data_IF_429287371921
#
_entry.id   IF_429287371921
#
_cell.length_a   1.000
_cell.length_b   1.000
_cell.length_c   1.000
_cell.angle_alpha   90.00
_cell.angle_beta   90.00
_cell.angle_gamma   90.00
#
_symmetry.space_group_name_H-M   'P 1'
#
loop_
_entity.id
_entity.type
_entity.pdbx_description
1 polymer ?
#
# COMPACT_ATOMS: atom_id res chain seq x y z
N UNK A 1 -2.43 -19.00 -13.15
CA UNK A 1 -1.01 -18.45 -14.26
C UNK A 1 -0.13 -18.03 -13.08
N UNK A 2 1.02 -18.39 -14.05
CA UNK A 2 2.42 -18.44 -13.40
C UNK A 2 2.58 -16.73 -13.64
N UNK A 3 2.75 -16.29 -12.24
CA UNK A 3 3.06 -15.04 -11.88
C UNK A 3 4.62 -14.73 -12.32
N UNK A 4 5.43 -15.67 -12.04
CA UNK A 4 6.96 -16.04 -12.19
C UNK A 4 7.59 -15.30 -10.85
N UNK A 5 7.03 -15.24 -10.06
CA UNK A 5 7.84 -14.62 -8.74
C UNK A 5 8.18 -15.76 -7.73
N UNK A 6 8.24 -16.92 -8.27
CA UNK A 6 9.18 -18.09 -7.51
C UNK A 6 10.61 -17.74 -7.44
N UNK A 7 11.18 -17.52 -6.20
CA UNK A 7 12.47 -17.17 -5.82
C UNK A 7 12.64 -15.82 -6.26
N UNK A 8 11.77 -14.56 -6.11
CA UNK A 8 11.86 -13.48 -5.86
C UNK A 8 11.82 -13.09 -4.64
N UNK A 9 12.25 -12.19 -4.33
CA UNK A 9 12.71 -11.44 -2.91
C UNK A 9 11.32 -10.15 -2.86
N UNK A 10 9.88 -10.34 -1.71
CA UNK A 10 9.48 -8.81 -1.88
C UNK A 10 9.63 -8.41 -0.35
N UNK A 11 9.83 -6.76 -0.41
CA UNK A 11 9.59 -6.49 0.48
C UNK A 11 7.89 -5.44 0.69
N UNK A 12 7.00 -5.95 1.73
CA UNK A 12 5.94 -5.06 2.32
C UNK A 12 5.83 -4.08 3.07
N UNK A 13 6.20 -3.16 3.06
CA UNK A 13 6.23 -2.14 4.38
C UNK A 13 4.64 -2.33 4.82
N UNK A 14 4.64 -1.92 6.33
CA UNK A 14 3.61 -2.40 6.93
C UNK A 14 2.50 -3.02 6.72
N UNK A 15 3.38 -4.16 7.19
CA UNK A 15 2.45 -5.54 6.15
C UNK A 15 1.81 -6.55 7.13
N UNK A 16 1.79 -6.03 8.35
CA UNK A 16 1.55 -6.83 9.75
C UNK A 16 -0.19 -6.96 9.62
N UNK A 17 -0.72 -5.78 9.04
CA UNK A 17 -2.47 -6.40 8.94
C UNK A 17 -3.17 -5.70 7.36
N UNK A 18 -4.17 -5.87 7.34
CA UNK A 18 -4.89 -5.13 5.70
C UNK A 18 -4.05 -5.29 4.81
N UNK A 19 -4.43 -4.18 3.81
CA UNK A 19 -4.12 -4.03 2.22
C UNK A 19 -2.36 -5.03 2.45
N UNK A 20 -1.89 -4.48 3.38
CA UNK A 20 -0.40 -4.63 2.91
C UNK A 20 0.13 -6.15 3.52
N UNK A 21 -0.92 -6.99 4.54
CA UNK A 21 -0.91 -8.00 4.96
C UNK A 21 -1.02 -9.23 3.67
N UNK A 22 -2.73 -8.77 3.28
CA UNK A 22 -2.66 -9.60 1.95
C UNK A 22 -2.09 -9.26 0.78
N UNK A 23 -1.43 -8.75 0.89
CA UNK A 23 -0.24 -8.79 -0.43
C UNK A 23 0.76 -9.55 -0.35
N UNK A 24 0.79 -9.26 1.28
CA UNK A 24 2.36 -10.33 1.58
C UNK A 24 1.42 -11.60 0.96
N UNK A 25 0.34 -12.23 1.40
CA UNK A 25 -0.42 -13.16 1.36
C UNK A 25 0.20 -14.07 0.28
N UNK A 26 -0.55 -12.72 -1.09
CA UNK A 26 -0.77 -13.05 -2.32
C UNK A 26 1.00 -13.29 -3.02
N UNK A 27 1.63 -12.52 -2.33
CA UNK A 27 3.05 -12.70 -3.00
C UNK A 27 3.93 -14.32 -2.80
N UNK A 28 3.47 -14.00 -0.89
CA UNK A 28 3.77 -15.71 -0.86
C UNK A 28 3.25 -16.63 -1.88
N UNK A 29 1.95 -16.91 -1.87
CA UNK A 29 1.24 -17.84 -2.34
C UNK A 29 1.86 -17.81 -3.96
N UNK A 30 2.21 -17.22 -4.69
CA UNK A 30 3.21 -17.17 -5.97
C UNK A 30 4.77 -17.58 -5.74
N UNK A 31 4.86 -17.80 -4.53
CA UNK A 31 6.49 -18.13 -4.14
C UNK A 31 7.43 -17.37 -3.91
N UNK A 32 7.28 -16.32 -3.83
CA UNK A 32 7.89 -15.30 -3.62
C UNK A 32 8.56 -15.44 -2.14
N UNK A 33 9.76 -15.01 -1.73
CA UNK A 33 10.21 -14.77 -0.42
C UNK A 33 9.76 -13.56 0.16
N UNK A 34 8.85 -13.15 0.84
CA UNK A 34 8.44 -12.26 1.48
C UNK A 34 8.88 -11.51 2.72
N UNK A 35 9.20 -10.06 3.08
CA UNK A 35 9.97 -9.56 4.32
C UNK A 35 8.35 -9.09 4.36
N UNK A 36 8.36 -9.09 6.08
CA UNK A 36 6.82 -8.22 6.72
C UNK A 36 7.49 -7.30 7.84
N UNK A 37 7.12 -6.38 7.41
CA UNK A 37 7.35 -4.84 8.32
C UNK A 37 6.38 -4.42 9.28
N UNK A 38 6.40 -4.37 10.93
CA UNK A 38 5.59 -3.61 11.07
C UNK A 38 6.66 -3.08 11.90
N UNK A 39 5.87 -2.06 13.16
CA UNK A 39 6.58 -1.19 14.29
C UNK A 39 7.21 -2.43 15.96
N UNK A 40 6.74 -3.26 15.84
CA UNK A 40 6.77 -3.83 17.22
C UNK A 40 7.19 -5.25 16.57
N UNK A 41 7.66 -5.94 17.57
CA UNK A 41 8.13 -7.71 17.24
C UNK A 41 7.17 -8.48 17.49
N UNK A 42 5.95 -8.28 18.28
CA UNK A 42 5.01 -8.22 18.29
C UNK A 42 3.93 -8.87 17.62
N UNK A 43 3.61 -7.62 16.96
CA UNK A 43 3.21 -7.61 15.53
C UNK A 43 3.08 -8.26 14.67
N UNK A 44 4.57 -8.59 14.29
CA UNK A 44 5.29 -9.08 13.44
C UNK A 44 5.31 -10.56 13.40
N UNK A 45 5.38 -11.14 14.52
CA UNK A 45 5.46 -12.40 15.22
C UNK A 45 4.19 -12.82 14.74
N UNK A 46 2.88 -12.22 14.82
CA UNK A 46 1.70 -12.42 14.72
C UNK A 46 1.51 -12.66 13.40
N UNK A 47 1.84 -11.73 12.56
CA UNK A 47 1.46 -11.29 11.14
C UNK A 47 1.84 -12.83 10.22
N UNK A 48 3.56 -13.31 10.73
CA UNK A 48 4.31 -14.22 10.61
C UNK A 48 3.27 -15.57 10.69
N UNK A 49 3.28 -15.70 12.09
CA UNK A 49 2.02 -17.10 12.28
C UNK A 49 0.86 -17.00 11.23
N UNK A 50 0.37 -16.17 11.20
CA UNK A 50 -0.93 -15.73 10.36
C UNK A 50 -0.94 -16.39 8.86
N UNK A 51 0.63 -15.78 8.32
CA UNK A 51 1.02 -16.01 7.11
C UNK A 51 1.07 -17.39 6.67
N UNK A 52 1.66 -17.85 7.88
CA UNK A 52 2.14 -19.61 7.92
C UNK A 52 1.20 -20.54 7.92
N UNK A 53 -0.29 -20.05 8.24
CA UNK A 53 -1.26 -20.76 8.77
C UNK A 53 -1.80 -20.60 7.28
N UNK A 54 -1.92 -19.56 6.67
CA UNK A 54 -2.44 -19.19 5.25
C UNK A 54 -2.29 -19.55 4.25
N UNK A 55 -0.76 -19.72 3.90
CA UNK A 55 -0.25 -19.65 2.91
C UNK A 55 0.86 -21.07 2.99
N UNK A 56 0.80 -21.98 2.58
CA UNK A 56 1.38 -23.51 2.91
C UNK A 56 2.86 -23.00 2.75
N UNK A 57 3.75 -23.43 3.32
CA UNK A 57 5.19 -23.62 3.05
C UNK A 57 5.88 -22.46 2.58
N UNK A 58 5.35 -21.03 3.13
CA UNK A 58 5.14 -19.57 2.84
C UNK A 58 7.02 -19.44 3.29
N UNK A 59 7.71 -18.83 2.36
CA UNK A 59 8.79 -18.35 2.71
C UNK A 59 8.83 -16.72 3.18
N UNK A 60 8.64 -16.62 4.74
CA UNK A 60 8.06 -15.45 4.78
C UNK A 60 8.97 -14.47 6.36
N UNK A 61 9.72 -13.65 6.35
CA UNK A 61 10.72 -13.36 7.33
C UNK A 61 10.27 -11.75 7.76
N UNK A 62 10.03 -11.90 9.15
CA UNK A 62 10.05 -10.60 9.99
C UNK A 62 10.85 -9.64 10.22
N UNK A 63 10.55 -8.29 10.24
CA UNK A 63 11.50 -6.90 10.43
C UNK A 63 10.90 -6.40 11.39
N UNK A 64 10.76 -5.72 12.38
CA UNK A 64 10.44 -4.53 13.40
C UNK A 64 11.15 -3.33 12.81
N UNK A 65 10.85 -2.38 12.28
CA UNK A 65 11.26 -1.11 11.93
C UNK A 65 9.96 -0.09 12.03
N UNK A 66 10.21 1.54 12.35
CA UNK A 66 9.27 2.16 11.94
C UNK A 66 9.64 2.77 10.85
N UNK A 67 9.34 2.44 9.54
CA UNK A 67 9.69 3.07 8.34
C UNK A 67 8.66 4.29 7.78
N UNK A 68 8.39 4.94 9.25
CA UNK A 68 7.65 6.10 8.86
C UNK A 68 8.89 7.19 9.35
N UNK A 69 9.75 6.82 9.83
CA UNK A 69 11.08 7.62 10.42
C UNK A 69 12.36 7.53 9.19
N UNK A 70 12.98 8.50 9.42
CA UNK A 70 14.43 8.58 8.91
C UNK A 70 15.33 7.13 9.43
N UNK A 71 15.47 6.88 10.54
CA UNK A 71 16.21 6.21 11.19
C UNK A 71 15.52 4.97 11.51
N UNK A 72 14.49 4.36 11.28
CA UNK A 72 13.94 3.02 11.54
C UNK A 72 13.81 2.54 9.87
N UNK A 73 13.58 3.09 8.86
CA UNK A 73 14.44 3.31 7.67
C UNK A 73 15.68 2.52 7.07
N UNK A 74 16.54 3.30 8.35
CA UNK A 74 18.26 2.99 8.10
C UNK A 74 18.12 1.63 8.82
N UNK A 75 17.84 1.59 9.95
CA UNK A 75 17.67 -0.05 10.60
C UNK A 75 17.18 -0.88 10.38
N UNK A 76 15.76 -1.07 8.99
CA UNK A 76 15.40 -1.72 8.33
C UNK A 76 16.22 -2.49 7.22
N UNK A 77 17.03 -1.28 6.58
CA UNK A 77 17.86 -1.27 5.26
C UNK A 77 19.30 -2.26 5.86
N UNK A 78 19.58 -2.21 6.86
CA UNK A 78 21.00 -3.15 6.91
C UNK A 78 20.10 -4.33 7.56
N UNK A 79 19.18 -4.94 7.45
CA UNK A 79 18.79 -5.93 7.86
C UNK A 79 18.36 -6.75 6.59
N UNK A 80 18.05 -5.93 5.25
CA UNK A 80 16.93 -6.59 4.48
C UNK A 80 18.20 -5.15 3.66
N UNK A 81 19.80 -5.65 3.12
CA UNK A 81 20.15 -4.63 1.84
C UNK A 81 19.44 -4.78 0.32
N UNK A 82 18.90 -5.75 0.04
CA UNK A 82 18.37 -6.14 -1.22
C UNK A 82 16.78 -6.25 -1.15
N UNK A 83 16.17 -6.23 -2.28
CA UNK A 83 14.85 -6.68 -2.91
C UNK A 83 14.42 -6.90 -4.09
N UNK A 84 14.12 -7.80 -4.62
CA UNK A 84 13.35 -7.43 -5.78
C UNK A 84 12.27 -6.80 -6.13
N UNK A 85 11.29 -7.02 -5.38
CA UNK A 85 10.00 -6.34 -5.48
C UNK A 85 10.13 -5.67 -4.20
N UNK A 86 9.87 -4.25 -3.97
CA UNK A 86 8.91 -2.92 -3.03
C UNK A 86 8.02 -2.80 -3.43
N UNK A 87 7.25 -2.86 -2.33
CA UNK A 87 5.76 -2.66 -2.44
C UNK A 87 5.51 -1.61 -0.92
N UNK A 88 5.32 -0.35 -1.42
CA UNK A 88 5.57 1.02 -0.19
C UNK A 88 3.84 1.13 0.01
N UNK A 89 3.74 -0.06 1.13
CA UNK A 89 1.95 0.18 1.53
C UNK A 89 1.96 1.07 3.00
N UNK A 90 3.16 1.32 3.60
CA UNK A 90 2.79 2.23 4.46
C UNK A 90 2.54 3.16 4.67
N UNK A 91 0.97 3.77 5.58
CA UNK A 91 0.06 4.69 5.62
C UNK A 91 -0.81 5.01 6.62
N UNK A 92 -0.89 6.86 6.73
CA UNK A 92 -1.79 6.83 7.53
C UNK A 92 -2.78 7.90 7.29
N UNK A 93 -3.96 7.73 7.70
CA UNK A 93 -4.70 8.24 7.34
C UNK A 93 -5.39 9.19 8.33
N UNK A 94 -6.22 10.53 8.33
CA UNK A 94 -7.07 10.90 9.64
C UNK A 94 -8.32 11.96 9.19
N UNK A 95 -9.20 11.97 9.35
CA UNK A 95 -10.17 12.73 9.22
C UNK A 95 -9.85 13.81 10.20
N UNK A 96 -9.78 15.23 9.46
CA UNK A 96 -9.73 16.72 10.07
C UNK A 96 -10.00 17.82 9.29
N UNK A 97 -10.84 18.66 9.63
CA UNK A 97 -11.05 19.85 8.67
C UNK A 97 -9.88 20.43 8.25
N UNK A 98 -9.80 21.38 7.35
CA UNK A 98 -8.91 22.19 6.76
C UNK A 98 -8.58 23.28 7.34
N UNK A 99 -9.52 23.99 8.50
CA UNK A 99 -8.71 24.68 9.47
C UNK A 99 -8.32 24.36 10.71
N UNK A 100 -8.00 22.96 11.14
CA UNK A 100 -7.69 22.41 12.07
C UNK A 100 -6.66 21.44 11.71
N UNK A 101 -5.91 21.26 10.58
CA UNK A 101 -4.86 20.79 10.25
C UNK A 101 -3.81 21.47 10.41
N UNK A 102 -2.89 21.44 11.47
CA UNK A 102 -1.46 22.32 11.83
C UNK A 102 -0.46 21.98 11.03
N UNK A 103 0.55 22.88 11.07
CA UNK A 103 1.53 22.70 10.03
C UNK A 103 2.19 20.80 10.40
N UNK A 104 2.49 20.88 11.56
CA UNK A 104 3.41 19.45 12.13
C UNK A 104 2.42 18.08 11.78
N UNK A 105 1.14 18.46 11.31
CA UNK A 105 0.17 17.36 10.85
C UNK A 105 0.54 17.00 9.20
N UNK A 106 0.79 17.89 8.31
CA UNK A 106 0.91 18.34 6.96
C UNK A 106 2.40 17.58 7.02
N UNK A 107 3.48 17.47 7.92
CA UNK A 107 4.54 17.43 8.00
C UNK A 107 4.84 15.93 8.07
N UNK A 108 3.87 15.52 9.30
CA UNK A 108 3.89 13.88 9.72
C UNK A 108 3.22 12.78 8.59
N UNK A 109 2.40 13.38 7.76
CA UNK A 109 1.53 12.83 7.00
C UNK A 109 2.46 12.38 5.44
N UNK A 110 3.27 14.16 5.21
CA UNK A 110 4.33 13.62 4.37
C UNK A 110 5.52 13.10 4.51
N UNK A 111 6.11 12.83 5.70
CA UNK A 111 6.97 12.28 6.46
C UNK A 111 6.53 10.41 6.05
N UNK A 112 5.73 10.25 6.46
CA UNK A 112 5.48 8.67 7.01
C UNK A 112 4.96 7.99 5.47
N UNK A 113 4.06 9.09 4.67
CA UNK A 113 3.00 8.42 3.50
C UNK A 113 3.91 8.54 2.59
N UNK A 114 4.98 9.44 2.26
CA UNK A 114 5.50 9.97 1.07
C UNK A 114 7.26 9.61 1.28
N UNK A 115 7.74 10.19 2.29
CA UNK A 115 9.09 10.01 2.31
C UNK A 115 9.59 8.38 2.66
N UNK A 116 8.96 7.59 3.28
CA UNK A 116 9.06 6.70 3.71
C UNK A 116 9.41 5.39 2.07
N UNK A 117 8.47 5.92 1.27
CA UNK A 117 8.58 5.05 0.24
C UNK A 117 9.79 5.56 -0.67
N UNK A 118 9.96 6.75 -0.50
CA UNK A 118 10.98 7.23 -1.23
C UNK A 118 12.31 6.64 -0.87
N UNK A 119 12.53 6.80 0.46
CA UNK A 119 14.18 6.31 0.99
C UNK A 119 13.84 4.78 0.77
N UNK A 120 13.33 3.93 0.82
CA UNK A 120 13.38 2.15 0.36
C UNK A 120 13.24 2.57 -1.14
N UNK A 121 12.47 3.19 -1.92
CA UNK A 121 13.18 3.10 -3.41
C UNK A 121 14.59 3.50 -3.25
N UNK A 122 14.96 4.62 -3.18
CA UNK A 122 16.54 5.47 -3.36
C UNK A 122 17.46 4.41 -3.09
N UNK A 123 17.09 3.39 -1.66
CA UNK A 123 17.87 2.82 -1.34
C UNK A 123 18.04 0.68 -2.78
N UNK A 124 16.48 0.55 -2.86
CA UNK A 124 16.84 -0.97 -3.75
C UNK A 124 16.62 -0.60 -5.23
N UNK A 125 16.55 0.76 -5.62
CA UNK A 125 16.35 0.86 -7.07
C UNK A 125 17.91 0.74 -7.51
N UNK A 126 18.85 1.01 -7.35
CA UNK A 126 20.28 0.74 -7.90
C UNK A 126 20.45 -1.34 -8.04
N UNK A 127 20.29 -1.83 -6.88
CA UNK A 127 20.58 -2.84 -6.96
C UNK A 127 19.40 -3.76 -8.18
N UNK A 128 18.01 -3.21 -8.49
CA UNK A 128 17.22 -3.57 -9.14
C UNK A 128 17.89 -3.22 -10.75
N UNK A 129 18.49 -2.05 -10.95
CA UNK A 129 18.93 -1.85 -11.79
C UNK A 129 20.05 -2.11 -12.40
N UNK A 130 20.99 -2.58 -11.50
CA UNK A 130 22.33 -3.66 -11.90
C UNK A 130 21.84 -4.76 -12.66
N UNK A 131 20.52 -5.47 -11.72
CA UNK A 131 19.60 -7.00 -12.39
C UNK A 131 19.08 -6.80 -13.42
N UNK A 132 18.38 -5.79 -14.15
CA UNK A 132 17.67 -5.36 -14.84
C UNK A 132 16.52 -5.95 -14.75
N UNK A 133 15.80 -6.12 -13.29
CA UNK A 133 14.76 -6.63 -13.08
C UNK A 133 14.39 -5.89 -12.01
N UNK A 134 13.53 -5.26 -11.57
CA UNK A 134 12.78 -5.05 -10.42
C UNK A 134 11.32 -4.97 -10.75
N UNK A 135 10.47 -4.46 -9.66
CA UNK A 135 8.90 -4.21 -9.00
C UNK A 135 8.95 -2.82 -8.42
N UNK A 136 8.77 -2.07 -8.28
CA UNK A 136 8.37 -0.99 -7.46
C UNK A 136 6.83 -0.64 -7.26
N UNK A 137 6.41 -0.63 -6.49
CA UNK A 137 4.58 -0.41 -6.37
C UNK A 137 4.36 0.18 -4.99
N UNK A 138 3.84 1.44 -5.49
CA UNK A 138 3.01 2.17 -4.26
C UNK A 138 1.65 1.89 -3.96
N UNK A 139 1.29 1.77 -3.11
CA UNK A 139 0.05 1.37 -2.42
C UNK A 139 -0.79 3.03 -2.42
N UNK A 140 -1.25 3.55 -3.08
CA UNK A 140 -1.77 4.96 -3.21
C UNK A 140 -3.63 4.62 -2.63
N UNK A 141 -4.54 5.63 -3.39
CA UNK A 141 -5.80 5.36 -3.26
C UNK A 141 -6.62 6.63 -4.32
N UNK A 142 -7.76 6.18 -4.59
CA UNK A 142 -8.67 6.98 -5.12
C UNK A 142 -8.82 8.23 -4.55
N UNK A 143 -8.26 8.42 -3.03
CA UNK A 143 -7.84 9.93 -2.87
C UNK A 143 -6.87 11.25 -3.60
N UNK A 144 -6.07 9.98 -4.44
CA UNK A 144 -4.55 10.86 -4.83
C UNK A 144 -5.70 11.21 -6.54
N UNK A 145 -6.78 11.02 -6.53
CA UNK A 145 -7.18 11.76 -7.63
C UNK A 145 -8.79 12.56 -7.34
N UNK A 146 -9.51 11.90 -6.41
CA UNK A 146 -10.71 12.78 -6.18
C UNK A 146 -10.56 12.77 -4.88
N UNK A 147 -9.65 13.76 -4.30
CA UNK A 147 -9.01 14.66 -2.84
C UNK A 147 -10.76 14.56 -2.15
N UNK A 148 -10.63 13.96 -0.94
CA UNK A 148 -11.91 14.23 0.06
C UNK A 148 -11.69 15.59 0.61
N UNK A 149 -12.75 16.48 0.83
CA UNK A 149 -12.47 17.52 1.60
C UNK A 149 -12.42 17.13 3.00
N UNK A 150 -12.74 15.90 3.79
CA UNK A 150 -12.67 15.82 4.84
C UNK A 150 -10.86 15.50 5.57
N UNK A 151 -10.24 15.30 4.13
CA UNK A 151 -8.89 14.50 4.34
C UNK A 151 -8.01 15.19 3.37
N UNK A 152 -7.40 16.41 3.27
CA UNK A 152 -7.09 16.91 2.36
C UNK A 152 -5.37 16.98 2.31
N UNK A 153 -5.13 16.90 3.45
CA UNK A 153 -3.64 16.74 3.71
C UNK A 153 -3.55 15.17 3.44
N UNK A 154 -4.42 13.81 3.79
CA UNK A 154 -3.94 12.54 3.23
C UNK A 154 -4.18 12.74 1.38
N UNK A 155 -5.30 13.51 0.97
CA UNK A 155 -5.21 13.20 -0.74
C UNK A 155 -3.74 13.68 -1.05
N UNK A 156 -3.49 15.37 -0.86
CA UNK A 156 -1.90 15.19 -0.92
C UNK A 156 -1.37 14.54 -0.66
N UNK A 157 -0.89 13.70 0.14
CA UNK A 157 0.69 12.78 0.23
C UNK A 157 -0.20 11.64 -0.64
N UNK A 158 -1.39 11.01 -1.13
CA UNK A 158 -1.86 10.41 -1.87
C UNK A 158 -1.28 10.45 -3.43
N UNK A 159 -1.22 11.47 -3.78
CA UNK A 159 -1.50 12.47 -4.70
C UNK A 159 0.52 12.67 -5.38
N UNK A 160 0.81 12.32 -4.32
CA UNK A 160 2.47 12.78 -4.07
C UNK A 160 3.20 11.19 -4.46
N UNK A 161 2.41 10.35 -4.04
CA UNK A 161 3.02 9.18 -4.07
C UNK A 161 3.24 8.64 -5.57
N UNK A 162 1.94 8.77 -6.16
CA UNK A 162 1.20 8.67 -7.75
C UNK A 162 2.65 9.92 -8.62
N UNK A 163 2.89 10.83 -8.43
CA UNK A 163 3.87 11.82 -8.76
C UNK A 163 5.09 10.94 -8.90
N UNK A 164 5.85 10.59 -7.31
CA UNK A 164 6.78 10.11 -7.41
C UNK A 164 7.55 8.70 -8.68
N UNK A 165 6.05 7.93 -8.46
CA UNK A 165 6.03 6.59 -8.62
C UNK A 165 6.28 6.89 -10.50
N UNK A 166 5.46 7.98 -11.17
CA UNK A 166 5.76 8.46 -12.11
C UNK A 166 6.94 8.70 -12.87
N UNK A 167 7.59 9.72 -12.01
CA UNK A 167 8.71 10.64 -11.91
C UNK A 167 9.86 9.36 -12.12
N UNK A 168 10.16 8.05 -10.95
CA UNK A 168 10.86 7.06 -11.09
C UNK A 168 10.91 6.28 -12.32
N UNK A 169 9.68 6.04 -12.51
CA UNK A 169 9.47 5.21 -13.54
C UNK A 169 9.80 5.38 -15.04
N UNK A 170 9.86 7.05 -15.27
CA UNK A 170 10.86 7.81 -16.03
C UNK A 170 12.42 7.49 -16.39
N UNK A 171 12.91 7.56 -14.80
CA UNK A 171 14.34 7.95 -15.00
C UNK A 171 15.03 6.60 -14.78
N UNK A 172 13.96 5.43 -15.00
CA UNK A 172 14.69 3.98 -15.10
C UNK A 172 14.07 3.23 -16.48
N UNK A 173 13.69 4.44 -17.24
CA UNK A 173 12.99 3.85 -18.98
C UNK A 173 14.14 3.48 -19.52
N UNK A 174 13.78 2.45 -19.86
CA UNK A 174 14.37 1.48 -21.46
C UNK A 174 15.06 0.06 -20.29
N UNK A 175 14.56 0.31 -19.61
CA UNK A 175 15.49 -1.29 -18.43
C UNK A 175 13.98 -2.32 -18.14
N UNK A 176 14.43 -3.05 -17.40
CA UNK A 176 13.64 -3.88 -16.72
C UNK A 176 12.98 -3.77 -15.61
N UNK A 177 12.98 -2.60 -14.93
CA UNK A 177 12.49 -2.29 -13.87
C UNK A 177 11.30 -1.52 -14.13
N UNK A 178 9.87 -1.84 -13.49
CA UNK A 178 8.57 -1.07 -13.96
C UNK A 178 8.65 -0.29 -12.38
N UNK A 179 8.07 0.85 -11.98
CA UNK A 179 7.38 1.67 -11.50
C UNK A 179 5.83 2.19 -11.24
N UNK A 180 5.29 1.46 -10.42
CA UNK A 180 3.50 1.84 -10.76
C UNK A 180 3.15 2.50 -9.48
N UNK A 181 1.89 3.04 -9.18
CA UNK A 181 1.20 2.95 -8.04
C UNK A 181 -0.47 2.54 -8.45
N UNK A 182 -0.98 2.15 -7.37
CA UNK A 182 -2.41 1.32 -7.19
C UNK A 182 -3.18 2.28 -6.26
N UNK A 183 -4.21 2.33 -6.90
CA UNK A 183 -5.07 3.64 -6.34
C UNK A 183 -6.06 2.98 -5.85
N UNK A 184 -5.86 2.39 -4.20
CA UNK A 184 -6.93 1.66 -3.97
C UNK A 184 -8.35 2.17 -3.11
N UNK A 185 -9.56 1.95 -3.24
CA UNK A 185 -10.56 2.14 -3.43
C UNK A 185 -11.20 2.14 -1.55
N UNK A 186 -12.28 2.46 -1.03
CA UNK A 186 -12.56 1.98 0.43
C UNK A 186 -12.46 0.84 0.38
N UNK A 187 -11.42 0.49 1.25
CA UNK A 187 -11.52 -1.01 1.73
C UNK A 187 -11.36 -1.46 3.00
N UNK A 188 -11.92 -2.79 3.12
CA UNK A 188 -12.53 -3.41 4.83
C UNK A 188 -10.64 -3.95 5.67
N UNK A 189 -10.74 -2.87 5.56
CA UNK A 189 -9.23 -2.97 5.94
C UNK A 189 -9.43 -2.88 7.62
N UNK A 190 -8.01 -3.44 8.67
CA UNK A 190 -8.45 -2.97 10.62
C UNK A 190 -8.82 -1.88 10.76
N UNK A 191 -8.00 -0.99 10.31
CA UNK A 191 -7.90 0.34 10.14
C UNK A 191 -9.61 0.86 9.96
N UNK A 192 -10.61 0.82 8.62
CA UNK A 192 -11.28 1.13 8.09
C UNK A 192 -12.09 0.12 8.68
N UNK A 193 -11.98 -0.66 9.54
CA UNK A 193 -12.93 -1.49 10.65
C UNK A 193 -13.23 -0.78 11.90
N UNK A 194 -12.09 -0.19 12.39
CA UNK A 194 -12.23 0.11 13.46
C UNK A 194 -12.84 1.82 13.70
N UNK A 195 -12.55 2.30 12.47
CA UNK A 195 -13.71 3.70 12.34
C UNK A 195 -15.14 3.16 12.05
N UNK A 196 -15.10 2.33 11.44
CA UNK A 196 -16.85 2.19 10.73
C UNK A 196 -17.40 1.50 12.54
N UNK A 197 -16.60 0.71 12.98
CA UNK A 197 -16.76 0.01 14.55
C UNK A 197 -17.61 1.83 15.30
N UNK A 198 -16.25 2.54 15.75
CA UNK A 198 -16.31 3.15 16.02
C UNK A 198 -17.53 4.68 16.14
N UNK A 199 -17.95 4.53 14.54
CA UNK A 199 -19.30 5.45 13.84
C UNK A 199 -20.79 4.67 14.74
N UNK A 200 -20.78 3.36 14.00
CA UNK A 200 -21.51 2.69 14.41
C UNK A 200 -21.44 2.91 16.06
N UNK A 201 -20.79 2.77 17.58
CA UNK A 201 -21.42 2.99 18.11
C UNK A 201 -21.76 4.38 18.82
N UNK A 202 -20.90 5.07 18.20
CA UNK A 202 -21.08 6.93 18.29
C UNK A 202 -22.87 6.91 17.79
N UNK A 203 -22.96 6.62 16.55
CA UNK A 203 -24.49 6.95 16.33
C UNK A 203 -25.49 6.00 16.57
N UNK A 204 -25.22 4.54 17.15
CA UNK A 204 -26.10 3.66 17.89
C UNK A 204 -27.24 3.08 16.59
N UNK A 205 -26.04 2.89 15.30
CA UNK A 205 -26.65 2.02 14.53
C UNK A 205 -26.03 0.58 13.89
N UNK A 206 -26.02 -0.06 13.20
CA UNK A 206 -25.42 -0.83 12.68
C UNK A 206 -24.45 -1.34 11.94
N UNK A 207 -23.34 -1.41 11.64
CA UNK A 207 -21.91 -1.51 10.57
C UNK A 207 -22.65 -1.47 9.27
N UNK A 208 -23.50 -1.97 8.95
CA UNK A 208 -23.98 -2.11 7.74
C UNK A 208 -25.02 -0.86 7.31
N UNK A 209 -25.04 -0.16 8.58
CA UNK A 209 -25.89 1.10 7.94
C UNK A 209 -24.79 1.97 8.00
N UNK A 210 -24.07 2.29 8.68
CA UNK A 210 -22.50 2.62 8.46
C UNK A 210 -21.94 2.52 7.15
N UNK A 211 -21.70 1.62 6.51
CA UNK A 211 -21.24 1.34 5.08
C UNK A 211 -22.30 2.09 4.51
N UNK A 212 -23.48 1.67 4.51
CA UNK A 212 -24.73 2.32 3.33
C UNK A 212 -24.63 3.50 3.63
N UNK A 213 -24.53 3.85 4.99
CA UNK A 213 -24.40 5.68 4.69
C UNK A 213 -23.37 6.51 4.08
N UNK A 214 -21.85 5.60 4.11
CA UNK A 214 -21.05 5.98 3.50
C UNK A 214 -20.73 5.96 2.08
N UNK A 215 -21.35 5.40 1.34
CA UNK A 215 -21.45 4.91 0.36
C UNK A 215 -22.57 5.87 -0.60
N UNK A 216 -23.20 6.34 0.71
CA UNK A 216 -24.18 7.13 0.28
C UNK A 216 -24.29 8.90 0.30
N UNK A 217 -22.93 9.41 1.19
CA UNK A 217 -23.04 10.37 1.16
C UNK A 217 -21.16 10.82 1.12
N UNK A 218 -20.20 9.94 1.24
CA UNK A 218 -19.08 9.77 1.31
C UNK A 218 -18.61 9.51 -0.19
N UNK A 219 -18.62 8.15 -0.52
CA UNK A 219 -18.44 7.94 -2.20
C UNK A 219 -19.62 7.82 -2.81
N UNK A 220 -20.30 8.38 -3.19
CA UNK A 220 -21.73 8.28 -3.68
C UNK A 220 -21.24 7.96 -5.15
N UNK A 221 -19.87 7.80 -5.74
CA UNK A 221 -19.97 8.00 -7.01
C UNK A 221 -19.69 6.35 -7.19
N UNK A 222 -18.97 5.61 -5.73
CA UNK A 222 -18.32 4.24 -5.96
C UNK A 222 -19.66 3.36 -6.67
N UNK A 223 -19.26 2.50 -7.86
CA UNK A 223 -19.44 1.44 -8.49
C UNK A 223 -20.33 0.10 -7.64
N UNK A 224 -19.13 0.34 -6.97
CA UNK A 224 -19.81 -1.69 -6.26
C UNK A 224 -20.79 -1.21 -4.82
N UNK A 225 -20.34 -0.02 -4.14
CA UNK A 225 -21.14 0.57 -3.36
C UNK A 225 -21.03 -0.67 -1.86
N UNK A 226 -19.98 -0.94 -1.80
CA UNK A 226 -19.31 -1.77 -0.54
C UNK A 226 -18.15 -1.62 -0.40
N UNK A 227 -17.39 -1.79 0.49
CA UNK A 227 -15.98 -1.65 0.89
C UNK A 227 -15.24 -2.91 -0.17
N UNK A 228 -13.78 -2.43 -0.55
CA UNK A 228 -13.35 -3.69 -1.01
C UNK A 228 -12.75 -4.50 -0.35
N UNK A 229 -12.76 -5.97 -0.56
CA UNK A 229 -11.62 -6.69 0.59
C UNK A 229 -10.23 -6.40 0.38
N UNK A 230 -9.75 -6.86 1.54
CA UNK A 230 -7.85 -6.35 0.89
C UNK A 230 -7.86 -7.43 -0.12
N UNK A 231 -7.56 -8.52 -0.40
CA UNK A 231 -7.90 -9.45 -1.43
C UNK A 231 -7.51 -8.75 -2.52
N UNK A 232 -9.01 -8.22 -3.16
CA UNK A 232 -8.96 -7.41 -4.13
C UNK A 232 -8.19 -6.22 -4.61
N UNK A 233 -7.56 -5.55 -3.67
CA UNK A 233 -6.57 -5.11 -3.89
C UNK A 233 -5.20 -5.71 -4.02
N UNK A 234 -4.82 -6.89 -3.20
CA UNK A 234 -3.60 -7.65 -3.31
C UNK A 234 -3.63 -8.68 -4.45
N UNK A 235 -4.51 -9.16 -5.01
CA UNK A 235 -4.36 -9.53 -6.55
C UNK A 235 -3.83 -8.74 -7.41
N UNK A 236 -4.53 -7.07 -7.40
CA UNK A 236 -3.78 -6.40 -8.47
C UNK A 236 -2.36 -5.74 -8.20
N UNK A 237 -2.26 -5.86 -6.74
CA UNK A 237 -0.78 -6.03 -6.67
C UNK A 237 0.18 -6.95 -6.81
N UNK A 238 0.06 -8.48 -6.72
CA UNK A 238 0.29 -9.54 -7.32
C UNK A 238 0.70 -9.26 -8.54
N UNK A 239 -0.40 -9.11 -9.56
CA UNK A 239 -0.31 -9.22 -10.86
C UNK A 239 0.75 -7.70 -11.76
N UNK A 240 0.74 -6.86 -10.78
CA UNK A 240 1.27 -5.81 -11.04
C UNK A 240 2.94 -5.79 -10.48
N UNK A 241 3.03 -6.96 -9.53
CA UNK A 241 4.86 -7.27 -9.55
C UNK A 241 4.75 -8.30 -9.81
N UNK A 242 4.66 -8.95 -10.92
CA UNK A 242 4.52 -10.11 -12.06
C UNK A 242 5.72 -9.83 -12.83
N UNK A 243 6.37 -11.16 -13.69
CA UNK A 243 6.86 -10.98 -14.68
C UNK A 243 5.56 -10.43 -16.14
N UNK A 244 4.90 -10.70 -15.96
CA UNK A 244 3.44 -10.66 -17.10
C UNK A 244 3.29 -9.31 -17.15
N UNK A 245 3.37 -8.32 -16.07
CA UNK A 245 3.04 -7.40 -16.21
C UNK A 245 3.72 -6.10 -16.54
N UNK A 246 5.02 -6.21 -17.53
CA UNK A 246 6.02 -5.35 -18.18
C UNK A 246 5.45 -4.19 -18.44
N UNK A 247 4.07 -4.68 -19.33
CA UNK A 247 3.83 -3.08 -20.25
C UNK A 247 3.15 -2.54 -19.25
N UNK A 248 3.35 -2.58 -18.15
CA UNK A 248 2.77 -1.65 -17.34
C UNK A 248 3.78 -1.26 -16.57
N UNK A 249 3.73 0.89 -17.36
CA UNK A 249 5.29 1.20 -16.35
C UNK A 249 5.01 2.60 -16.17
N UNK A 250 5.01 3.41 -15.04
CA UNK A 250 4.57 4.17 -14.98
C UNK A 250 3.25 4.79 -14.69
N UNK A 251 2.22 4.42 -13.96
CA UNK A 251 1.03 3.95 -14.45
C UNK A 251 0.33 4.24 -12.87
N UNK A 252 -1.01 4.67 -13.14
CA UNK A 252 -1.54 4.62 -11.78
C UNK A 252 -2.93 3.44 -12.32
N UNK A 253 -2.50 2.35 -11.66
CA UNK A 253 -3.54 1.99 -11.92
C UNK A 253 -4.91 1.75 -10.54
N UNK A 254 -6.01 1.82 -11.09
CA UNK A 254 -6.98 2.10 -10.72
C UNK A 254 -7.59 0.25 -10.16
N UNK A 255 -7.72 0.05 -8.53
CA UNK A 255 -8.91 -0.62 -8.19
C UNK A 255 -9.29 -0.18 -6.55
N UNK A 256 -10.34 0.38 -7.44
CA UNK A 256 -11.06 1.49 -6.18
C UNK A 256 -12.16 1.55 -6.44
N UNK A 257 -13.33 0.53 -6.96
CA UNK A 257 -14.54 0.20 -6.83
C UNK A 257 -15.40 1.27 -8.02
N UNK A 258 -14.75 2.15 -8.91
CA UNK A 258 -15.21 3.10 -10.18
C UNK A 258 -15.60 4.14 -8.78
N UNK A 259 -14.62 4.76 -7.75
CA UNK A 259 -14.88 5.92 -7.19
C UNK A 259 -14.54 7.32 -7.91
N UNK A 260 -13.60 7.06 -9.01
CA UNK A 260 -13.20 8.08 -9.59
C UNK A 260 -14.01 8.14 -10.68
N UNK A 261 -14.68 8.96 -11.22
CA UNK A 261 -15.39 9.08 -12.37
C UNK A 261 -14.81 9.80 -13.42
N UNK A 262 -13.64 9.81 -12.97
CA UNK A 262 -12.63 10.09 -14.93
C UNK A 262 -12.59 8.91 -15.27
N UNK A 263 -12.54 8.48 -16.66
CA UNK A 263 -12.62 7.86 -17.68
C UNK A 263 -10.82 7.42 -18.10
N UNK A 264 -9.86 8.18 -17.13
CA UNK A 264 -8.55 8.48 -17.59
C UNK A 264 -7.78 8.39 -16.25
#
# INVERSE_FOLDING_TARGET
MDFGLKGKTAVVSGSTAGIGFAIAAALAAEGARVIVNGRTEARVATALQNLRQLVKDADVRGVSADLGTAQGVAAFLQQIPETDILVNNLGIFEIKPFLEIPDSDWLRFFEVNVLSGVRLSRHYLPGMLKKNWGRVIFISSESAQQIPTEMIHYGMTKTAQVAVARGLAQSVAGTGVTVNSILAGPTASEGAGVFVESMAKQQGVTKAEIEKQFFSTARPSSLLKRFETTEEVAAVAAFIASAQATAINGSAVRAEGGVVQSIF
#
